data_IF_485802636318
#
_entry.id   IF_485802636318
#
_cell.length_a   1.000
_cell.length_b   1.000
_cell.length_c   1.000
_cell.angle_alpha   90.00
_cell.angle_beta   90.00
_cell.angle_gamma   90.00
#
_symmetry.space_group_name_H-M   'P 1'
#
loop_
_entity.id
_entity.type
_entity.pdbx_description
1 polymer ?
#
# COMPACT_ATOMS: atom_id res chain seq x y z
N UNK A 1 -7.33 -8.74 6.77
CA UNK A 1 -8.75 -9.11 6.59
C UNK A 1 -9.83 -8.65 6.51
N UNK A 2 -9.97 -7.06 7.44
CA UNK A 2 -10.94 -6.44 7.61
C UNK A 2 -11.80 -5.33 6.68
N UNK A 3 -10.45 -5.15 5.69
CA UNK A 3 -10.47 -3.90 4.60
C UNK A 3 -11.54 -4.20 3.67
N UNK A 4 -12.33 -5.76 2.82
CA UNK A 4 -13.32 -5.55 2.56
C UNK A 4 -14.74 -5.32 2.89
N UNK A 5 -14.87 -5.55 4.48
CA UNK A 5 -15.97 -5.01 5.28
C UNK A 5 -15.95 -3.64 5.83
N UNK A 6 -14.49 -3.12 6.24
CA UNK A 6 -14.87 -2.12 6.57
C UNK A 6 -15.33 -0.95 6.63
N UNK A 7 -14.49 -0.92 4.92
CA UNK A 7 -15.16 0.33 4.01
C UNK A 7 -17.01 0.79 4.14
N UNK A 8 -17.56 -0.25 3.81
CA UNK A 8 -19.07 -0.83 3.40
C UNK A 8 -19.88 -0.35 5.16
N UNK A 9 -19.24 -0.77 6.43
CA UNK A 9 -19.30 -0.59 7.68
C UNK A 9 -19.63 0.77 7.94
N UNK A 10 -18.56 1.91 7.24
CA UNK A 10 -18.02 2.74 7.65
C UNK A 10 -18.57 4.36 6.96
N UNK A 11 -18.97 3.29 5.54
CA UNK A 11 -19.76 4.32 4.26
C UNK A 11 -21.32 4.54 5.14
N UNK A 12 -21.77 3.08 5.44
CA UNK A 12 -23.41 3.22 5.90
C UNK A 12 -23.50 3.56 7.41
N UNK A 13 -22.52 4.03 8.46
CA UNK A 13 -22.71 4.68 9.23
C UNK A 13 -23.28 5.76 9.41
N UNK A 14 -24.35 5.81 9.90
CA UNK A 14 -24.35 7.59 10.11
C UNK A 14 -23.85 8.31 10.90
N UNK A 15 -22.94 8.26 11.89
CA UNK A 15 -21.76 8.52 12.51
C UNK A 15 -20.69 7.49 13.02
N UNK A 16 -19.96 8.45 12.66
CA UNK A 16 -18.02 7.50 13.52
C UNK A 16 -17.59 8.26 14.54
N UNK A 17 -17.89 7.55 15.59
CA UNK A 17 -16.96 8.45 16.49
C UNK A 17 -15.18 7.52 16.45
N UNK A 18 -14.53 9.23 17.15
CA UNK A 18 -13.48 8.97 16.87
C UNK A 18 -12.57 8.82 18.48
N UNK A 19 -11.94 7.92 19.37
CA UNK A 19 -11.63 8.13 20.25
C UNK A 19 -10.07 8.45 20.25
N UNK A 20 -9.74 9.59 20.74
CA UNK A 20 -8.24 9.45 20.63
C UNK A 20 -7.70 9.32 21.84
N UNK A 21 -7.74 7.56 22.29
CA UNK A 21 -7.08 7.21 23.17
C UNK A 21 -6.59 5.82 23.22
N UNK A 22 -5.65 5.23 23.11
CA UNK A 22 -4.86 4.16 23.00
C UNK A 22 -5.62 3.28 23.61
N UNK A 23 -6.69 2.50 23.17
CA UNK A 23 -7.43 0.96 23.97
C UNK A 23 -6.93 -0.20 23.56
N UNK A 24 -5.78 -0.57 22.85
CA UNK A 24 -5.29 -1.60 22.13
C UNK A 24 -3.87 -1.66 22.00
N UNK A 25 -3.08 -2.10 22.67
CA UNK A 25 -1.42 -2.85 22.81
C UNK A 25 -1.31 -4.13 22.02
N UNK A 26 -0.60 -3.67 20.72
CA UNK A 26 0.16 -4.53 19.39
C UNK A 26 1.66 -5.18 19.99
N UNK A 27 1.43 -6.33 20.14
CA UNK A 27 2.76 -6.77 20.89
C UNK A 27 3.32 -7.67 19.12
N UNK A 28 4.35 -7.57 19.13
CA UNK A 28 5.27 -7.39 17.87
C UNK A 28 6.02 -8.94 18.27
N UNK A 29 5.68 -10.16 17.88
CA UNK A 29 6.63 -11.13 17.93
C UNK A 29 7.23 -12.23 17.20
N UNK A 30 8.12 -12.50 17.22
CA UNK A 30 9.20 -13.06 16.22
C UNK A 30 7.88 -14.43 16.26
N UNK A 31 8.00 -14.26 14.51
CA UNK A 31 7.34 -15.41 14.01
C UNK A 31 5.69 -15.23 13.80
N UNK A 32 5.21 -13.99 14.30
CA UNK A 32 3.86 -13.72 14.22
C UNK A 32 3.51 -13.40 12.26
N UNK A 33 2.48 -13.91 12.12
CA UNK A 33 2.11 -13.66 10.39
C UNK A 33 2.89 -12.31 9.85
N UNK A 34 2.66 -11.13 10.89
CA UNK A 34 3.23 -10.06 10.03
C UNK A 34 4.75 -10.12 10.24
N UNK A 35 5.06 -10.75 10.14
CA UNK A 35 6.91 -10.95 10.48
C UNK A 35 7.11 -12.11 9.37
N UNK A 36 6.48 -13.24 8.73
CA UNK A 36 6.33 -13.69 7.79
C UNK A 36 7.17 -13.27 6.49
N UNK A 37 7.55 -14.77 5.59
CA UNK A 37 8.63 -14.07 4.12
C UNK A 37 7.14 -13.97 3.76
N UNK A 38 7.57 -13.04 2.40
CA UNK A 38 6.69 -12.42 1.62
C UNK A 38 5.71 -13.45 0.73
N UNK A 39 4.57 -13.14 0.89
CA UNK A 39 3.72 -14.65 0.64
C UNK A 39 2.20 -13.86 -0.37
N UNK A 40 1.24 -14.44 -1.29
CA UNK A 40 -0.04 -13.92 -1.80
C UNK A 40 -0.42 -13.04 -0.97
N UNK A 41 -0.46 -13.14 0.39
CA UNK A 41 -1.27 -12.35 1.45
C UNK A 41 -0.77 -10.82 0.88
N UNK A 42 0.23 -10.57 0.56
CA UNK A 42 0.82 -9.28 0.75
C UNK A 42 -0.01 -8.40 -0.56
N UNK A 43 -0.41 -9.09 -1.35
CA UNK A 43 -1.29 -8.76 -2.34
C UNK A 43 -2.56 -8.77 -1.53
N UNK A 44 -3.19 -8.64 -0.98
CA UNK A 44 -4.92 -8.62 -1.00
C UNK A 44 -5.50 -7.66 -0.63
N UNK A 45 -4.09 -6.67 0.00
CA UNK A 45 -4.94 -5.32 0.06
C UNK A 45 -4.74 -4.55 -1.20
N UNK A 46 -4.04 -4.71 -2.12
CA UNK A 46 -4.43 -3.80 -3.44
C UNK A 46 -5.30 -4.60 -4.52
N UNK A 47 -5.31 -6.18 -4.18
CA UNK A 47 -6.66 -7.08 -4.79
C UNK A 47 -7.56 -6.30 -4.00
N UNK A 48 -8.11 -5.98 -2.71
CA UNK A 48 -9.49 -5.10 -1.96
C UNK A 48 -9.50 -3.80 -2.74
N UNK A 49 -8.59 -2.89 -2.80
CA UNK A 49 -8.42 -1.76 -3.24
C UNK A 49 -8.55 -1.51 -4.66
N UNK A 50 -8.62 -2.55 -5.67
CA UNK A 50 -8.89 -2.31 -6.92
C UNK A 50 -10.78 -2.97 -6.96
N UNK A 51 -11.36 -3.50 -6.14
CA UNK A 51 -12.91 -3.22 -6.15
C UNK A 51 -13.11 -2.39 -5.04
N UNK A 52 -12.62 -1.77 -3.92
CA UNK A 52 -13.30 -0.38 -3.61
C UNK A 52 -13.49 1.02 -3.84
N UNK A 53 -11.73 0.47 -5.13
CA UNK A 53 -11.68 2.31 -5.48
C UNK A 53 -12.79 2.63 -6.80
N UNK A 54 -13.15 1.61 -7.58
CA UNK A 54 -14.21 2.06 -8.26
C UNK A 54 -15.35 1.94 -8.14
N UNK A 55 -15.66 1.18 -6.51
CA UNK A 55 -16.49 1.24 -6.21
C UNK A 55 -17.22 2.44 -5.05
N UNK A 56 -16.56 3.29 -5.06
CA UNK A 56 -16.29 4.83 -3.94
C UNK A 56 -16.70 5.41 -5.36
N UNK A 57 -15.36 5.94 -6.44
CA UNK A 57 -16.03 6.36 -6.92
C UNK A 57 -17.30 6.71 -7.72
N UNK A 58 -18.10 5.83 -8.03
CA UNK A 58 -19.72 5.79 -8.91
C UNK A 58 -20.69 5.93 -7.29
N UNK A 59 -20.09 5.86 -6.24
CA UNK A 59 -21.28 6.03 -4.81
C UNK A 59 -21.21 6.80 -4.22
N UNK A 60 -19.87 7.19 -4.12
CA UNK A 60 -19.53 8.25 -3.15
C UNK A 60 -18.05 9.39 -4.03
N UNK A 61 -18.57 10.15 -4.96
CA UNK A 61 -17.80 11.03 -5.59
C UNK A 61 -17.13 11.90 -5.14
N UNK A 62 -17.39 12.43 -3.97
CA UNK A 62 -16.96 13.52 -2.83
C UNK A 62 -15.91 12.60 -1.95
N UNK A 63 -15.52 10.94 -1.91
CA UNK A 63 -14.44 10.81 -1.52
C UNK A 63 -13.25 10.38 -2.74
N UNK A 64 -13.46 10.81 -3.67
CA UNK A 64 -12.54 10.35 -5.06
C UNK A 64 -10.95 10.53 -4.25
N UNK A 65 -10.77 11.58 -3.81
CA UNK A 65 -9.22 11.93 -3.38
C UNK A 65 -9.16 10.82 -2.67
N UNK A 66 -9.63 10.49 -0.76
CA UNK A 66 -9.38 9.58 0.05
C UNK A 66 -9.30 7.69 -0.98
N UNK A 67 -10.15 8.04 -1.56
CA UNK A 67 -10.26 6.37 -2.11
C UNK A 67 -8.73 5.85 -2.86
N UNK A 68 -8.47 7.43 -3.95
CA UNK A 68 -7.40 7.18 -4.79
C UNK A 68 -5.89 7.13 -3.88
N UNK A 69 -6.02 7.77 -2.57
CA UNK A 69 -5.04 8.17 -1.91
C UNK A 69 -4.78 6.26 -0.93
N UNK A 70 -5.76 5.69 -0.88
CA UNK A 70 -6.16 3.91 -0.20
C UNK A 70 -6.02 3.48 -1.60
N UNK A 71 -5.72 3.53 -2.28
CA UNK A 71 -5.17 2.54 -3.89
C UNK A 71 -3.84 3.00 -3.86
N UNK A 72 -3.64 4.06 -3.97
CA UNK A 72 -1.93 4.31 -3.87
C UNK A 72 -1.08 3.76 -2.94
N UNK A 73 -1.32 3.81 -1.65
CA UNK A 73 -0.74 2.95 -0.83
C UNK A 73 -0.61 1.56 -0.77
N UNK A 74 -1.86 1.31 -1.21
CA UNK A 74 -1.89 -0.32 -1.13
C UNK A 74 -1.10 -1.11 -2.11
N UNK A 75 -1.11 -0.52 -3.63
CA UNK A 75 0.22 -0.52 -5.13
C UNK A 75 1.64 -0.71 -4.63
N UNK A 76 1.40 0.66 -3.69
CA UNK A 76 2.99 0.93 -2.87
C UNK A 76 3.42 0.13 -1.80
N UNK A 77 2.38 -0.86 -0.98
CA UNK A 77 2.40 -1.61 -0.04
C UNK A 77 3.30 -2.70 -0.78
N UNK A 78 2.56 -3.08 -1.34
CA UNK A 78 2.55 -4.47 -2.08
C UNK A 78 4.14 -4.43 -3.37
N UNK A 79 4.25 -3.62 -4.04
CA UNK A 79 6.00 -2.98 -4.48
C UNK A 79 6.79 -3.26 -3.69
N UNK A 80 7.05 -2.33 -2.62
CA UNK A 80 8.01 -2.46 -1.29
C UNK A 80 7.84 -3.49 -0.74
N UNK A 81 7.26 -4.25 -0.60
CA UNK A 81 7.12 -5.74 0.42
C UNK A 81 8.02 -6.78 -0.74
N UNK A 82 7.55 -6.86 -2.09
CA UNK A 82 8.35 -7.39 -2.61
C UNK A 82 10.08 -6.70 -3.05
N UNK A 83 10.18 -5.57 -3.35
CA UNK A 83 11.46 -4.94 -3.17
C UNK A 83 12.52 -4.94 -1.81
N UNK A 84 11.81 -5.32 -1.04
CA UNK A 84 12.28 -5.63 0.08
C UNK A 84 12.34 -6.93 0.65
N UNK A 85 12.05 -7.90 -0.45
CA UNK A 85 12.04 -9.02 0.01
C UNK A 85 13.39 -9.89 -0.35
N UNK A 86 13.70 -11.38 -0.02
CA UNK A 86 14.73 -11.80 -0.81
C UNK A 86 14.90 -11.88 -2.14
N UNK A 87 16.41 -12.24 -2.55
CA UNK A 87 16.25 -12.58 -4.24
C UNK A 87 15.25 -13.62 -4.77
N UNK A 88 15.37 -14.59 -3.58
CA UNK A 88 14.62 -15.50 -4.37
C UNK A 88 12.98 -15.00 -4.97
N UNK A 89 12.57 -14.96 -3.48
CA UNK A 89 10.95 -14.14 -3.11
C UNK A 89 11.08 -13.61 -4.40
N UNK A 90 11.81 -11.96 -4.76
CA UNK A 90 11.84 -11.19 -5.61
C UNK A 90 11.68 -11.74 -7.17
N UNK A 91 12.57 -12.78 -7.53
CA UNK A 91 12.21 -13.66 -8.83
C UNK A 91 10.95 -14.24 -8.92
N UNK A 92 10.31 -14.79 -7.56
CA UNK A 92 9.15 -15.64 -7.71
C UNK A 92 7.88 -14.40 -7.98
N UNK A 93 7.99 -13.31 -7.49
CA UNK A 93 6.62 -11.95 -7.03
C UNK A 93 7.27 -11.17 -8.15
N UNK A 94 8.27 -11.51 -9.10
CA UNK A 94 8.60 -10.27 -10.17
C UNK A 94 7.39 -9.66 -11.18
N UNK A 95 6.82 -10.67 -11.69
CA UNK A 95 5.66 -10.54 -12.60
C UNK A 95 4.39 -9.77 -11.86
N UNK A 96 3.89 -10.27 -10.34
CA UNK A 96 2.82 -9.40 -9.94
C UNK A 96 3.36 -8.01 -9.67
N UNK A 97 4.83 -8.03 -9.47
CA UNK A 97 5.26 -6.73 -8.62
C UNK A 97 5.26 -5.53 -9.69
N UNK A 98 5.50 -6.02 -11.24
CA UNK A 98 5.52 -5.33 -12.36
C UNK A 98 3.86 -4.39 -12.63
N UNK A 99 3.27 -5.38 -12.67
CA UNK A 99 1.93 -5.23 -12.69
C UNK A 99 1.60 -4.47 -11.94
N UNK A 100 1.86 -4.11 -10.66
CA UNK A 100 1.79 -3.40 -9.76
C UNK A 100 1.93 -2.41 -10.04
N UNK A 101 3.28 -2.47 -10.30
CA UNK A 101 4.07 -1.05 -10.16
C UNK A 101 3.24 -0.44 -11.45
N UNK A 102 2.84 -1.01 -12.90
CA UNK A 102 2.37 -0.43 -13.98
C UNK A 102 0.75 0.49 -13.47
N UNK A 103 -0.06 -0.23 -12.78
CA UNK A 103 -1.14 0.48 -11.96
C UNK A 103 0.15 2.04 -11.46
N UNK A 104 0.14 1.62 -10.03
CA UNK A 104 1.11 2.44 -9.29
C UNK A 104 1.30 3.81 -10.30
N UNK A 105 2.39 3.75 -11.62
CA UNK A 105 2.61 4.60 -12.32
C UNK A 105 1.04 5.69 -13.15
N UNK A 106 -0.01 4.99 -13.34
CA UNK A 106 -1.05 5.81 -13.48
C UNK A 106 -1.67 6.82 -12.42
N UNK A 107 -1.04 6.37 -11.42
CA UNK A 107 -1.17 7.66 -10.12
C UNK A 107 -0.22 8.49 -9.82
N UNK A 108 1.36 8.53 -10.50
CA UNK A 108 1.97 9.53 -10.48
C UNK A 108 1.89 10.97 -10.25
N UNK A 109 0.94 11.34 -10.98
CA UNK A 109 0.54 13.08 -11.14
C UNK A 109 -0.26 13.11 -9.65
N UNK A 110 -1.18 12.08 -9.20
CA UNK A 110 -1.96 12.17 -8.06
C UNK A 110 -1.04 12.71 -6.70
N UNK A 111 0.06 11.80 -6.88
CA UNK A 111 0.41 11.38 -5.28
C UNK A 111 2.30 12.60 -5.44
N UNK A 112 2.15 12.97 -6.16
CA UNK A 112 2.91 13.94 -6.25
C UNK A 112 2.56 15.16 -6.37
N UNK A 113 1.51 15.67 -6.60
CA UNK A 113 0.39 16.48 -6.28
C UNK A 113 -0.47 16.84 -4.98
N UNK A 114 -0.70 15.83 -4.52
CA UNK A 114 -1.59 15.34 -3.63
C UNK A 114 -1.26 16.03 -2.50
N UNK A 115 -1.62 16.87 -1.40
CA UNK A 115 -1.30 16.73 0.33
C UNK A 115 -1.10 15.95 0.98
N UNK A 116 -1.66 14.73 0.50
CA UNK A 116 -1.76 13.08 1.92
C UNK A 116 -0.22 12.34 1.79
N UNK A 117 0.93 12.98 0.82
CA UNK A 117 2.00 12.33 0.40
C UNK A 117 2.77 13.25 1.25
N UNK A 118 3.67 12.76 2.49
CA UNK A 118 5.11 13.88 2.60
C UNK A 118 5.79 13.75 1.20
N UNK A 119 6.98 15.00 1.54
CA UNK A 119 8.30 14.58 0.56
C UNK A 119 8.89 13.72 0.05
N UNK A 120 9.07 12.95 1.51
CA UNK A 120 10.17 11.55 1.48
C UNK A 120 8.71 10.37 1.17
N UNK A 121 7.59 10.13 1.61
CA UNK A 121 6.75 9.62 0.47
C UNK A 121 6.95 9.72 -1.04
N UNK A 122 6.62 10.80 -1.35
CA UNK A 122 6.87 11.38 -2.82
C UNK A 122 8.06 10.39 -3.59
N UNK A 123 9.25 10.68 -2.81
CA UNK A 123 10.61 10.38 -3.90
C UNK A 123 10.39 9.09 -3.42
N UNK A 124 10.23 8.11 -2.18
CA UNK A 124 9.99 6.37 -1.87
C UNK A 124 9.12 6.17 -3.13
N UNK A 125 8.34 6.73 -3.27
CA UNK A 125 6.79 6.30 -3.96
C UNK A 125 6.99 6.04 -5.35
N UNK A 126 7.67 7.27 -6.11
CA UNK A 126 8.45 7.35 -7.06
C UNK A 126 9.78 6.24 -7.85
N UNK A 127 10.75 5.99 -6.45
CA UNK A 127 11.56 4.69 -6.82
C UNK A 127 10.80 3.49 -7.04
N UNK A 128 9.65 3.46 -6.15
CA UNK A 128 9.45 2.00 -5.92
C UNK A 128 8.28 2.00 -7.71
N UNK A 129 7.94 2.89 -8.37
CA UNK A 129 6.98 3.24 -8.79
C UNK A 129 7.85 2.82 -10.64
N UNK A 130 9.45 3.13 -10.53
CA UNK A 130 10.44 2.88 -11.62
C UNK A 130 11.13 1.35 -11.02
N UNK A 131 10.96 0.83 -10.15
CA UNK A 131 12.16 -0.06 -9.80
C UNK A 131 13.36 0.51 -8.99
N UNK A 132 13.72 1.27 -9.13
CA UNK A 132 14.53 1.93 -8.72
C UNK A 132 15.06 1.53 -7.55
N UNK A 133 14.14 1.44 -6.23
CA UNK A 133 13.95 1.60 -4.76
C UNK A 133 14.80 0.35 -4.27
N UNK A 134 14.45 -0.61 -4.58
CA UNK A 134 16.17 -1.85 -4.81
C UNK A 134 17.07 -1.78 -4.74
N UNK A 135 17.44 -0.85 -6.03
CA UNK A 135 19.02 -0.82 -6.33
C UNK A 135 19.46 0.05 -5.27
N UNK A 136 19.28 0.96 -5.19
CA UNK A 136 19.52 2.34 -3.98
C UNK A 136 19.61 2.13 -2.67
N UNK A 137 18.07 0.95 -2.36
CA UNK A 137 18.90 0.32 -0.95
C UNK A 137 19.33 -0.65 -0.93
N UNK A 138 20.19 -1.74 -1.79
CA UNK A 138 21.28 -2.13 -1.59
C UNK A 138 22.44 -1.21 -1.47
N UNK A 139 22.86 -0.16 -3.00
CA UNK A 139 24.13 0.35 -3.13
C UNK A 139 24.25 1.22 -0.96
N UNK A 140 23.07 1.25 -0.69
CA UNK A 140 23.24 2.04 0.30
C UNK A 140 23.40 1.30 1.53
N UNK A 141 23.09 -0.16 1.38
CA UNK A 141 23.25 -1.06 2.76
C UNK A 141 24.74 -1.27 2.57
N UNK A 142 25.73 -1.38 1.53
CA UNK A 142 26.78 -2.15 1.08
C UNK A 142 27.51 -0.90 1.13
N UNK A 143 27.35 0.36 1.97
CA UNK A 143 28.62 1.65 1.97
C UNK A 143 28.79 1.62 3.52
N UNK A 144 27.42 0.79 4.59
CA UNK A 144 27.84 0.74 5.78
C UNK A 144 28.90 -0.98 6.01
#
# INVERSE_FOLDING_TARGET
EDVPIMYKIVLDAGRVGLLNKPIYNYFHRPGSITFSSISEKNFQFSEHTAVIYPYILKNYPQLKQEARFLRVRSLVYAVQSVDLSSREDYRKFAQRCREERRELRRHIGFFLTSSFFGRKEKITDLLLAFGLYRQLRRFFTRAK
#
